data_IF_417229209587
#
_entry.id   IF_417229209587
#
_cell.length_a   1.000
_cell.length_b   1.000
_cell.length_c   1.000
_cell.angle_alpha   90.00
_cell.angle_beta   90.00
_cell.angle_gamma   90.00
#
_symmetry.space_group_name_H-M   'P 1'
#
loop_
_entity.id
_entity.type
_entity.pdbx_description
1 polymer ?
#
# COMPACT_ATOMS: atom_id res chain seq x y z
N UNK A 1 19.96 -20.22 11.73
CA UNK A 1 20.18 -18.85 10.63
C UNK A 1 18.76 -18.57 9.60
N UNK A 2 17.80 -17.78 10.27
CA UNK A 2 16.45 -17.78 9.33
C UNK A 2 16.55 -17.81 7.93
N UNK A 3 16.24 -18.41 6.91
CA UNK A 3 16.33 -18.51 5.87
C UNK A 3 15.72 -16.94 5.02
N UNK A 4 16.27 -16.74 4.23
CA UNK A 4 16.18 -15.44 3.62
C UNK A 4 14.78 -15.97 2.93
N UNK A 5 13.03 -14.96 3.51
CA UNK A 5 12.29 -15.63 2.82
C UNK A 5 12.31 -15.09 1.63
N UNK A 6 12.24 -16.43 0.45
CA UNK A 6 12.47 -16.21 -1.28
C UNK A 6 10.82 -15.09 -1.18
N UNK A 7 11.03 -13.86 -1.12
CA UNK A 7 9.87 -13.28 -2.07
C UNK A 7 9.89 -12.73 -3.03
N UNK A 8 9.14 -13.23 -4.15
CA UNK A 8 9.39 -13.28 -5.31
C UNK A 8 8.86 -11.72 -5.63
N UNK A 9 9.50 -11.06 -6.49
CA UNK A 9 9.75 -9.91 -6.51
C UNK A 9 9.53 -9.32 -8.43
N UNK A 10 8.84 -8.69 -8.67
CA UNK A 10 8.82 -8.17 -10.22
C UNK A 10 8.44 -6.82 -10.59
N UNK A 11 8.92 -6.21 -11.10
CA UNK A 11 9.28 -4.91 -11.92
C UNK A 11 8.80 -4.44 -12.58
N UNK A 12 7.83 -3.73 -12.73
CA UNK A 12 6.94 -3.25 -13.67
C UNK A 12 7.60 -1.88 -14.40
N UNK A 13 7.35 -1.64 -15.48
CA UNK A 13 7.74 -0.74 -16.14
C UNK A 13 6.67 0.26 -17.51
N UNK A 14 6.76 1.24 -17.05
CA UNK A 14 6.28 2.19 -18.29
C UNK A 14 7.13 3.66 -18.94
N UNK A 15 6.77 3.98 -19.91
CA UNK A 15 7.47 5.14 -20.43
C UNK A 15 6.24 5.85 -20.50
N UNK A 16 6.38 7.64 -20.51
CA UNK A 16 5.58 8.52 -20.42
C UNK A 16 5.99 10.00 -20.26
N UNK A 17 4.86 10.86 -20.15
CA UNK A 17 5.12 12.26 -20.25
C UNK A 17 4.10 12.91 -19.11
N UNK A 18 4.47 14.27 -18.49
CA UNK A 18 4.24 14.67 -17.62
C UNK A 18 3.60 16.05 -18.20
N UNK A 19 1.81 16.19 -19.07
CA UNK A 19 1.43 17.51 -19.53
C UNK A 19 0.36 18.18 -18.73
N UNK A 20 0.98 19.37 -18.47
CA UNK A 20 0.06 20.50 -17.44
C UNK A 20 0.04 20.00 -15.88
N UNK A 21 1.11 19.09 -15.35
CA UNK A 21 1.08 18.11 -14.09
C UNK A 21 0.34 16.96 -14.04
N UNK A 22 -0.15 16.36 -15.41
CA UNK A 22 -0.89 15.05 -15.40
C UNK A 22 0.18 14.51 -15.92
N UNK A 23 0.26 13.20 -15.16
CA UNK A 23 1.09 12.10 -15.90
C UNK A 23 0.69 11.03 -16.81
N UNK A 24 0.88 10.73 -17.98
CA UNK A 24 0.62 10.17 -19.29
C UNK A 24 1.54 8.97 -19.21
N UNK A 25 1.17 7.96 -18.83
CA UNK A 25 2.35 6.81 -18.57
C UNK A 25 1.47 5.50 -19.43
N UNK A 26 2.36 5.22 -20.01
CA UNK A 26 1.77 3.26 -20.51
C UNK A 26 2.57 2.26 -21.07
N UNK A 27 2.44 1.52 -20.89
CA UNK A 27 3.42 0.07 -21.47
C UNK A 27 3.35 0.88 -23.04
N UNK A 28 2.59 1.07 -23.68
CA UNK A 28 2.28 1.08 -24.85
C UNK A 28 3.86 1.94 -25.79
N UNK A 29 4.08 2.65 -24.68
CA UNK A 29 5.05 4.09 -25.08
C UNK A 29 6.61 2.96 -24.82
N UNK A 30 6.83 1.86 -24.61
CA UNK A 30 8.08 1.32 -24.33
C UNK A 30 8.53 0.95 -25.51
N UNK A 31 9.79 1.44 -25.81
CA UNK A 31 10.37 1.19 -27.37
C UNK A 31 11.25 -0.37 -27.40
N UNK A 32 10.63 -1.25 -28.30
CA UNK A 32 11.41 -2.36 -28.40
C UNK A 32 12.67 -2.76 -28.59
N UNK A 33 13.49 -3.61 -27.96
CA UNK A 33 15.30 -3.30 -27.81
C UNK A 33 15.47 -2.45 -27.39
N UNK A 34 15.27 -0.84 -27.03
CA UNK A 34 15.55 -0.14 -26.42
C UNK A 34 15.31 -0.05 -24.81
N UNK A 35 14.17 -0.20 -24.61
CA UNK A 35 13.56 -0.13 -23.18
C UNK A 35 13.68 -1.94 -22.73
N UNK A 36 13.75 -1.71 -21.34
CA UNK A 36 13.04 -2.97 -20.38
C UNK A 36 11.56 -3.54 -20.72
N UNK A 37 12.06 -4.84 -21.05
CA UNK A 37 10.22 -5.68 -21.16
C UNK A 37 9.49 -4.80 -19.75
N UNK A 38 7.85 -4.76 -20.12
CA UNK A 38 7.11 -4.45 -19.54
C UNK A 38 7.14 -4.90 -17.82
N UNK A 39 7.29 -6.12 -17.74
CA UNK A 39 7.70 -6.83 -16.42
C UNK A 39 8.75 -7.25 -16.37
N UNK A 40 9.86 -7.11 -15.41
CA UNK A 40 10.74 -7.92 -15.23
C UNK A 40 10.58 -8.64 -13.78
N UNK A 41 11.06 -9.88 -13.78
CA UNK A 41 11.08 -11.15 -12.49
C UNK A 41 12.54 -10.24 -11.56
N UNK A 42 12.63 -9.94 -10.47
CA UNK A 42 13.66 -9.81 -9.49
C UNK A 42 13.94 -10.62 -8.94
N UNK A 43 15.04 -11.88 -9.03
CA UNK A 43 15.55 -12.94 -8.78
C UNK A 43 16.72 -12.51 -7.74
N UNK A 44 16.36 -12.84 -6.12
CA UNK A 44 17.63 -12.20 -5.53
C UNK A 44 17.59 -11.99 -4.11
N UNK A 45 18.19 -11.49 -3.27
CA UNK A 45 18.22 -11.76 -1.99
C UNK A 45 18.86 -9.86 -2.04
N UNK A 46 18.32 -8.87 -0.77
CA UNK A 46 18.63 -7.99 -0.37
C UNK A 46 20.28 -7.78 -0.30
N UNK A 47 21.16 -8.76 -0.10
CA UNK A 47 22.74 -8.54 0.75
C UNK A 47 23.14 -9.26 -0.86
N UNK A 48 22.65 -9.76 -1.93
CA UNK A 48 23.60 -10.35 -3.19
C UNK A 48 23.42 -9.45 -4.22
N UNK A 49 22.04 -8.32 -3.84
CA UNK A 49 21.85 -8.27 -5.06
C UNK A 49 20.60 -8.91 -6.13
N UNK A 50 19.18 -8.10 -6.76
CA UNK A 50 18.57 -8.70 -7.44
C UNK A 50 19.09 -8.39 -9.34
N UNK A 51 19.12 -9.44 -9.40
CA UNK A 51 18.96 -10.20 -11.00
C UNK A 51 18.27 -9.76 -11.48
N UNK A 52 17.48 -8.76 -12.63
CA UNK A 52 16.32 -8.93 -13.53
C UNK A 52 16.47 -9.55 -14.82
N UNK A 53 15.48 -10.78 -14.99
CA UNK A 53 15.42 -11.65 -15.86
C UNK A 53 13.79 -11.15 -16.31
N UNK A 54 13.99 -10.78 -17.41
CA UNK A 54 12.47 -10.74 -18.64
C UNK A 54 11.55 -11.68 -18.43
N UNK A 55 10.21 -11.29 -17.94
CA UNK A 55 9.19 -12.39 -17.75
C UNK A 55 9.26 -12.85 -19.49
N UNK A 56 8.74 -14.04 -19.86
CA UNK A 56 9.19 -13.92 -21.15
C UNK A 56 7.35 -14.35 -21.21
N UNK A 57 6.83 -13.28 -22.25
CA UNK A 57 4.99 -13.78 -22.46
C UNK A 57 5.59 -14.64 -23.82
N UNK A 58 5.28 -16.03 -23.93
CA UNK A 58 4.65 -16.39 -25.21
C UNK A 58 3.13 -16.08 -25.72
N UNK A 59 3.63 -15.16 -26.80
CA UNK A 59 2.86 -14.71 -27.40
C UNK A 59 2.69 -15.76 -28.40
N UNK A 60 1.83 -16.92 -28.31
CA UNK A 60 1.68 -17.90 -29.30
C UNK A 60 0.25 -17.28 -29.02
N UNK A 61 0.08 -17.37 -31.02
CA UNK A 61 -1.37 -17.39 -31.51
C UNK A 61 -2.09 -18.09 -31.56
N UNK A 62 -2.06 -19.20 -30.50
CA UNK A 62 -3.06 -20.76 -30.34
C UNK A 62 -3.50 -20.26 -28.71
N UNK A 63 -4.52 -20.14 -28.28
CA UNK A 63 -5.45 -20.10 -27.14
C UNK A 63 -4.55 -20.88 -26.38
N UNK A 64 -3.85 -20.73 -25.56
CA UNK A 64 -3.28 -21.34 -24.37
C UNK A 64 -3.43 -20.62 -22.75
N UNK A 65 -4.07 -21.33 -21.87
CA UNK A 65 -4.43 -21.11 -20.81
C UNK A 65 -3.19 -19.95 -19.73
N UNK A 66 -2.73 -19.67 -20.47
CA UNK A 66 -1.14 -19.09 -19.43
C UNK A 66 -1.53 -17.37 -18.97
N UNK A 67 -2.86 -17.07 -19.75
CA UNK A 67 -3.52 -15.97 -18.99
C UNK A 67 -4.29 -15.76 -17.93
N UNK A 68 -4.31 -17.07 -17.17
CA UNK A 68 -4.32 -17.23 -16.01
C UNK A 68 -3.42 -17.49 -15.24
N UNK A 69 -2.05 -17.28 -15.54
CA UNK A 69 -0.72 -17.29 -14.77
C UNK A 69 -0.17 -15.70 -14.73
N UNK A 70 -0.90 -15.32 -15.68
CA UNK A 70 -0.67 -13.42 -15.28
C UNK A 70 -1.46 -12.73 -14.41
N UNK A 71 -3.23 -13.50 -14.64
CA UNK A 71 -4.12 -12.83 -13.67
C UNK A 71 -3.13 -13.12 -12.51
N UNK A 72 -2.40 -14.23 -11.96
CA UNK A 72 -2.48 -14.50 -10.68
C UNK A 72 -0.94 -14.03 -10.42
N UNK A 73 -0.34 -13.67 -11.47
CA UNK A 73 0.84 -12.95 -11.28
C UNK A 73 1.18 -11.25 -11.01
N UNK A 74 -0.60 -10.61 -11.26
CA UNK A 74 -0.52 -9.14 -11.14
C UNK A 74 -2.65 -9.44 -10.72
N UNK A 75 -2.82 -8.43 -10.06
CA UNK A 75 -4.29 -8.38 -10.10
C UNK A 75 -4.66 -6.94 -11.02
N UNK A 76 -4.68 -7.23 -12.04
CA UNK A 76 -5.26 -6.04 -13.00
C UNK A 76 -6.78 -5.80 -12.38
N UNK A 77 -7.21 -4.29 -12.35
CA UNK A 77 -8.89 -4.06 -12.51
C UNK A 77 -9.42 -4.66 -13.70
N UNK A 78 -10.74 -5.80 -13.15
CA UNK A 78 -11.61 -6.43 -13.85
C UNK A 78 -12.39 -5.40 -14.70
N UNK A 79 -11.83 -5.93 -16.22
CA UNK A 79 -13.05 -4.88 -16.87
C UNK A 79 -14.23 -6.43 -16.52
N UNK A 80 -15.37 -6.30 -16.58
CA UNK A 80 -16.34 -7.19 -16.60
C UNK A 80 -16.67 -7.64 -17.80
N UNK A 81 -16.32 -8.25 -18.16
CA UNK A 81 -16.71 -9.01 -19.70
C UNK A 81 -17.78 -9.87 -19.61
N UNK A 82 -19.46 -9.30 -19.28
CA UNK A 82 -20.42 -10.12 -19.67
C UNK A 82 -20.71 -10.51 -21.03
N UNK A 83 -20.64 -12.23 -20.29
CA UNK A 83 -20.92 -13.32 -21.57
C UNK A 83 -21.65 -13.60 -21.05
N UNK A 84 -22.97 -14.02 -21.23
CA UNK A 84 -24.15 -14.47 -20.70
C UNK A 84 -24.29 -15.15 -22.12
N UNK A 85 -24.37 -16.62 -22.12
CA UNK A 85 -24.79 -17.47 -23.25
C UNK A 85 -25.53 -18.74 -22.59
N UNK A 86 -26.68 -18.48 -22.25
CA UNK A 86 -27.16 -19.71 -21.55
C UNK A 86 -27.44 -20.72 -22.61
N UNK A 87 -27.12 -21.98 -22.61
CA UNK A 87 -27.40 -23.10 -23.07
C UNK A 87 -27.93 -24.37 -22.38
N UNK A 88 -28.82 -24.53 -21.81
CA UNK A 88 -29.59 -25.45 -21.29
C UNK A 88 -29.45 -26.54 -22.15
N UNK A 89 -28.94 -27.99 -21.42
CA UNK A 89 -29.04 -29.24 -22.15
C UNK A 89 -29.41 -30.41 -21.05
N UNK A 90 -30.28 -30.75 -20.32
CA UNK A 90 -30.39 -31.62 -19.25
C UNK A 90 -30.14 -33.26 -20.04
N UNK A 91 -29.74 -34.23 -19.52
CA UNK A 91 -30.37 -35.31 -19.34
C UNK A 91 -29.17 -36.51 -18.57
N UNK A 92 -28.95 -37.04 -17.87
CA UNK A 92 -28.77 -38.44 -17.05
C UNK A 92 -27.47 -38.89 -17.48
N UNK A 93 -26.84 -40.03 -16.73
CA UNK A 93 -27.37 -40.91 -15.78
C UNK A 93 -26.23 -41.50 -14.86
N UNK A 94 -26.20 -41.51 -13.59
CA UNK A 94 -26.03 -42.73 -12.89
C UNK A 94 -24.82 -42.87 -12.68
N UNK A 95 -23.37 -43.42 -11.67
CA UNK A 95 -23.08 -44.56 -10.81
C UNK A 95 -22.43 -43.48 -9.92
N UNK A 96 -22.52 -44.26 -8.42
CA UNK A 96 -21.92 -45.45 -7.84
C UNK A 96 -20.56 -45.06 -6.56
N UNK A 97 -20.49 -45.69 -5.46
CA UNK A 97 -19.44 -45.35 -4.18
C UNK A 97 -18.41 -44.57 -4.15
N UNK A 98 -18.52 -44.17 -2.69
CA UNK A 98 -17.84 -44.29 -1.55
C UNK A 98 -16.44 -43.94 -2.12
N UNK A 99 -16.07 -42.71 -1.41
CA UNK A 99 -14.50 -42.28 -1.66
C UNK A 99 -14.82 -40.97 -0.44
N UNK A 100 -13.89 -41.20 0.52
CA UNK A 100 -13.57 -40.97 1.78
C UNK A 100 -12.57 -39.15 1.32
N UNK A 101 -12.94 -38.37 0.60
CA UNK A 101 -12.11 -37.16 0.16
C UNK A 101 -12.24 -36.13 1.58
N UNK A 102 -10.88 -36.73 2.49
CA UNK A 102 -10.29 -35.67 3.41
C UNK A 102 -10.28 -34.55 2.20
N UNK A 103 -11.31 -33.33 2.60
CA UNK A 103 -11.48 -32.26 1.46
C UNK A 103 -10.60 -31.58 2.06
N UNK A 104 -8.88 -31.65 2.53
CA UNK A 104 -8.22 -30.70 3.34
C UNK A 104 -8.71 -28.93 2.56
N UNK A 105 -9.34 -28.45 3.26
CA UNK A 105 -9.69 -27.23 2.82
C UNK A 105 -8.03 -26.60 2.93
N UNK A 106 -7.20 -26.55 1.51
CA UNK A 106 -6.14 -26.04 1.04
C UNK A 106 -6.66 -24.78 0.93
N UNK A 107 -6.92 -23.87 1.77
CA UNK A 107 -7.10 -22.18 2.09
C UNK A 107 -6.90 -21.46 0.69
N UNK A 108 -7.28 -21.62 -0.19
CA UNK A 108 -7.19 -20.46 -1.22
C UNK A 108 -6.39 -18.99 -0.73
N UNK A 109 -5.93 -19.41 0.21
CA UNK A 109 -4.74 -17.66 0.59
C UNK A 109 -4.37 -17.56 -0.75
N UNK A 110 -5.29 -16.70 -1.25
CA UNK A 110 -5.04 -16.16 -2.99
C UNK A 110 -4.01 -15.63 -2.61
N UNK A 111 -2.87 -16.00 -3.85
CA UNK A 111 -1.11 -15.97 -3.57
C UNK A 111 -1.47 -14.40 -4.22
N UNK A 112 -1.52 -13.10 -3.23
CA UNK A 112 -1.55 -11.67 -3.20
C UNK A 112 -0.94 -11.06 -4.00
N UNK A 113 -0.70 -10.25 -4.83
CA UNK A 113 0.59 -9.46 -4.69
C UNK A 113 0.33 -7.65 -4.32
N UNK A 114 1.41 -7.86 -3.52
CA UNK A 114 1.47 -6.33 -2.72
C UNK A 114 2.25 -5.25 -3.45
N UNK A 115 2.11 -4.35 -3.96
CA UNK A 115 3.15 -2.78 -4.08
C UNK A 115 3.95 -2.68 -2.63
N UNK A 116 5.33 -2.75 -3.57
CA UNK A 116 6.45 -2.31 -1.96
C UNK A 116 6.24 -0.95 -2.05
N UNK A 117 6.40 -0.05 -1.01
CA UNK A 117 5.93 0.91 -0.18
C UNK A 117 7.21 1.54 0.40
N UNK A 118 8.29 0.83 0.66
CA UNK A 118 9.40 1.05 1.33
C UNK A 118 10.20 2.46 0.52
N UNK A 119 9.88 3.35 1.16
CA UNK A 119 9.97 4.68 1.51
C UNK A 119 11.65 5.05 1.89
N UNK A 120 12.19 3.74 2.89
CA UNK A 120 13.44 3.96 3.25
C UNK A 120 14.25 3.78 2.46
N UNK A 121 14.32 2.87 1.61
CA UNK A 121 14.74 2.38 0.31
C UNK A 121 15.08 3.42 -0.88
N UNK A 122 13.46 3.49 -1.33
CA UNK A 122 13.04 4.03 -2.48
C UNK A 122 12.00 5.08 -2.33
N UNK A 123 12.23 6.28 -2.62
CA UNK A 123 10.94 7.61 -2.85
C UNK A 123 10.20 6.87 -3.47
N UNK A 124 9.30 6.88 -3.53
CA UNK A 124 7.87 6.09 -4.51
C UNK A 124 6.18 7.32 -4.13
N UNK A 125 5.40 7.27 -5.22
CA UNK A 125 4.27 8.11 -4.76
C UNK A 125 3.40 7.37 -4.22
N UNK A 126 2.19 7.60 -3.72
CA UNK A 126 1.22 7.13 -3.46
C UNK A 126 0.38 5.91 -3.82
N UNK A 127 0.77 5.59 -5.44
CA UNK A 127 0.62 4.63 -5.85
C UNK A 127 1.87 3.31 -5.91
N UNK A 128 3.02 3.67 -5.56
CA UNK A 128 4.26 2.56 -5.48
C UNK A 128 4.93 2.97 -6.63
N UNK A 129 4.73 4.02 -7.35
CA UNK A 129 5.85 4.38 -8.92
C UNK A 129 6.78 5.06 -8.11
N UNK A 130 7.85 4.81 -8.95
CA UNK A 130 9.55 5.59 -8.73
C UNK A 130 9.41 6.08 -10.18
N UNK A 131 9.80 7.29 -10.10
CA UNK A 131 10.46 7.85 -11.51
C UNK A 131 11.55 8.16 -11.97
N UNK A 132 12.26 8.06 -13.20
CA UNK A 132 13.64 8.99 -13.49
C UNK A 132 13.38 9.63 -15.03
N UNK A 133 14.12 9.93 -15.68
CA UNK A 133 14.62 10.20 -16.95
C UNK A 133 14.96 9.39 -17.97
N UNK A 134 15.62 7.88 -17.35
CA UNK A 134 15.78 7.11 -17.98
C UNK A 134 15.82 5.65 -16.93
N UNK A 135 15.61 4.01 -17.96
CA UNK A 135 15.54 3.19 -17.38
C UNK A 135 16.76 2.49 -16.63
N UNK A 136 17.75 2.80 -16.79
CA UNK A 136 19.43 2.82 -16.59
C UNK A 136 19.80 3.76 -15.78
N UNK A 137 18.83 4.60 -15.10
CA UNK A 137 19.25 5.41 -13.78
C UNK A 137 19.44 4.79 -12.46
N UNK A 138 20.61 5.17 -11.72
CA UNK A 138 20.66 4.60 -10.38
C UNK A 138 19.87 5.08 -9.53
N UNK A 139 19.06 6.10 -9.39
CA UNK A 139 18.37 7.01 -8.71
C UNK A 139 16.91 7.61 -9.71
N UNK A 140 16.45 7.11 -8.37
CA UNK A 140 14.57 7.04 -8.65
C UNK A 140 14.19 7.66 -7.75
N UNK A 141 13.06 8.50 -8.16
CA UNK A 141 11.99 9.29 -7.27
C UNK A 141 10.82 9.20 -7.30
N UNK A 142 10.28 10.00 -5.82
CA UNK A 142 8.49 9.41 -5.98
C UNK A 142 7.99 10.54 -6.73
N UNK A 143 8.85 11.03 -7.82
CA UNK A 143 8.17 12.51 -8.57
C UNK A 143 9.08 12.77 -9.81
N UNK A 144 8.37 13.41 -10.88
CA UNK A 144 8.85 13.77 -12.15
C UNK A 144 9.58 12.99 -13.08
N UNK A 145 9.34 12.35 -14.34
CA UNK A 145 10.33 11.62 -15.10
C UNK A 145 9.47 11.19 -16.49
N UNK A 146 10.29 10.73 -17.23
CA UNK A 146 10.13 10.27 -18.67
C UNK A 146 9.39 8.84 -18.48
N UNK A 147 9.80 8.32 -17.34
CA UNK A 147 10.35 6.62 -16.79
C UNK A 147 9.42 6.13 -15.81
N UNK A 148 9.02 5.39 -15.39
CA UNK A 148 8.39 5.05 -14.29
C UNK A 148 8.36 3.35 -13.88
N UNK A 149 8.85 3.12 -12.72
CA UNK A 149 8.65 1.36 -12.26
C UNK A 149 7.59 1.25 -11.24
N UNK A 150 7.54 0.43 -10.83
CA UNK A 150 6.69 -0.24 -9.62
C UNK A 150 7.01 -1.63 -9.25
N UNK A 151 7.33 -1.42 -8.30
CA UNK A 151 7.61 -2.91 -7.86
C UNK A 151 6.56 -3.91 -6.91
N UNK A 152 6.04 -4.98 -7.49
CA UNK A 152 5.29 -6.06 -7.36
C UNK A 152 5.93 -7.23 -6.26
N UNK A 153 5.39 -7.44 -5.14
CA UNK A 153 6.04 -8.38 -4.49
C UNK A 153 4.72 -9.52 -3.78
N UNK A 154 5.29 -10.39 -4.20
CA UNK A 154 4.54 -11.78 -3.49
C UNK A 154 4.81 -12.41 -2.08
N UNK A 155 4.43 -12.29 -1.22
CA UNK A 155 4.50 -13.04 -0.49
C UNK A 155 4.29 -14.38 -0.11
N UNK A 156 5.01 -15.40 0.08
CA UNK A 156 4.85 -16.62 0.07
C UNK A 156 3.80 -17.05 0.98
N UNK A 157 3.08 -18.34 0.70
CA UNK A 157 2.09 -18.56 1.07
C UNK A 157 2.38 -19.56 2.65
N UNK A 158 2.32 -19.04 3.69
CA UNK A 158 2.61 -18.76 5.22
C UNK A 158 3.66 -20.17 5.61
N UNK A 159 4.88 -19.85 5.95
CA UNK A 159 5.46 -20.58 7.13
C UNK A 159 4.61 -19.88 8.28
N UNK A 160 4.21 -20.62 8.86
CA UNK A 160 3.43 -20.25 10.36
C UNK A 160 2.98 -19.61 11.40
N UNK A 161 4.39 -18.95 11.00
CA UNK A 161 4.82 -18.01 12.47
C UNK A 161 4.16 -16.78 12.33
N UNK A 162 3.74 -16.20 11.00
CA UNK A 162 3.63 -14.74 10.52
C UNK A 162 2.18 -14.36 11.28
N UNK A 163 1.01 -15.77 11.14
CA UNK A 163 -0.22 -15.51 11.58
C UNK A 163 -0.24 -15.68 12.66
N UNK A 164 1.12 -16.34 13.76
CA UNK A 164 0.42 -16.02 15.13
C UNK A 164 0.76 -14.37 15.72
N UNK A 165 1.38 -13.77 15.02
CA UNK A 165 1.71 -11.97 15.32
C UNK A 165 0.41 -11.06 15.22
N UNK A 166 -0.73 -11.54 14.10
CA UNK A 166 -1.59 -11.13 13.77
C UNK A 166 -3.02 -11.56 15.09
N UNK A 167 -3.05 -12.39 15.41
CA UNK A 167 -4.39 -12.88 16.74
C UNK A 167 -4.13 -12.68 18.09
N UNK A 168 -2.65 -11.78 18.62
CA UNK A 168 -2.77 -11.38 19.74
C UNK A 168 -3.10 -10.12 19.72
N UNK A 169 -3.23 -9.26 18.76
CA UNK A 169 -4.05 -8.01 18.39
C UNK A 169 -5.45 -7.97 18.81
N UNK A 170 -6.53 -9.02 18.65
CA UNK A 170 -7.80 -8.77 18.53
C UNK A 170 -9.12 -9.30 19.63
N UNK A 171 -8.35 -9.25 20.99
CA UNK A 171 -9.43 -10.18 21.91
C UNK A 171 -8.74 -10.12 23.40
N UNK A 172 -8.51 -8.21 23.63
CA UNK A 172 -8.27 -7.82 24.94
C UNK A 172 -9.21 -6.99 25.52
N UNK A 173 -10.39 -7.14 25.94
CA UNK A 173 -11.21 -6.63 25.86
C UNK A 173 -11.48 -6.22 27.60
N UNK A 174 -10.72 -4.93 28.02
CA UNK A 174 -10.22 -4.59 29.38
C UNK A 174 -11.02 -4.34 30.51
N UNK A 175 -10.54 -5.43 31.29
CA UNK A 175 -11.28 -6.04 32.74
C UNK A 175 -10.31 -4.56 33.67
N UNK A 176 -10.24 -3.63 34.25
CA UNK A 176 -9.98 -2.93 35.33
C UNK A 176 -8.86 -3.52 36.42
N UNK A 177 -8.14 -3.30 36.60
CA UNK A 177 -7.18 -3.39 37.91
C UNK A 177 -6.47 -2.51 38.43
N UNK A 178 -6.40 -1.63 39.14
CA UNK A 178 -5.71 -0.68 39.72
C UNK A 178 -4.35 -1.18 40.39
N UNK A 179 -3.55 -0.63 39.70
CA UNK A 179 -1.96 -0.65 41.07
C UNK A 179 -1.45 0.44 40.66
N UNK A 180 -0.42 0.52 41.86
CA UNK A 180 -0.19 2.35 42.49
C UNK A 180 1.42 2.31 41.57
N UNK A 181 1.50 3.67 41.67
CA UNK A 181 2.97 4.27 41.37
C UNK A 181 4.02 3.94 41.81
N UNK A 182 4.93 4.52 40.52
CA UNK A 182 6.61 4.55 40.46
C UNK A 182 6.98 5.21 39.23
N UNK A 183 6.81 6.09 38.66
CA UNK A 183 7.64 7.36 39.28
C UNK A 183 9.29 7.57 38.27
N UNK A 184 8.78 7.79 36.88
CA UNK A 184 9.93 8.76 36.55
C UNK A 184 9.84 10.25 35.44
N UNK A 185 10.59 11.20 35.56
CA UNK A 185 9.71 12.60 35.59
C UNK A 185 10.86 12.85 34.40
N UNK A 186 9.83 13.21 33.12
CA UNK A 186 10.19 14.24 32.31
C UNK A 186 8.72 15.42 31.84
N UNK A 187 9.13 16.41 32.45
CA UNK A 187 8.22 17.75 32.23
C UNK A 187 7.03 17.66 31.36
N UNK A 188 6.07 17.05 31.52
CA UNK A 188 4.92 17.27 31.15
C UNK A 188 3.86 18.65 31.53
N UNK A 189 4.52 19.35 30.33
CA UNK A 189 3.49 20.86 29.96
C UNK A 189 2.16 21.35 30.55
N UNK A 190 1.75 21.71 31.85
CA UNK A 190 0.61 21.64 32.24
C UNK A 190 -0.25 22.32 31.23
N UNK A 191 -1.23 21.01 30.54
CA UNK A 191 -2.44 20.98 29.55
C UNK A 191 -3.36 21.03 30.11
N UNK A 192 -3.58 21.72 31.30
CA UNK A 192 -5.44 22.21 31.47
C UNK A 192 -5.87 23.04 30.95
N UNK A 193 -5.80 23.55 29.70
CA UNK A 193 -6.64 24.42 28.82
C UNK A 193 -6.64 24.37 27.78
N UNK A 194 -6.37 23.01 27.22
CA UNK A 194 -6.75 22.70 25.86
C UNK A 194 -7.62 21.87 25.73
N UNK A 195 -8.89 22.41 25.07
CA UNK A 195 -10.26 21.45 25.01
C UNK A 195 -10.48 20.29 24.54
N UNK A 196 -11.24 19.67 25.32
CA UNK A 196 -11.08 17.75 25.45
C UNK A 196 -11.11 17.28 23.95
N UNK A 197 -11.86 17.95 23.09
CA UNK A 197 -11.94 17.67 21.44
C UNK A 197 -10.65 18.09 20.76
N UNK A 198 -9.86 18.77 21.56
CA UNK A 198 -7.91 18.99 20.61
C UNK A 198 -7.26 17.31 21.32
N UNK A 199 -7.65 16.88 22.42
CA UNK A 199 -6.84 15.63 22.87
C UNK A 199 -7.43 14.82 22.11
N UNK A 200 -8.50 14.28 22.07
CA UNK A 200 -9.59 13.72 21.10
C UNK A 200 -8.70 13.14 19.54
N UNK A 201 -9.01 14.25 19.01
CA UNK A 201 -7.96 14.62 17.76
C UNK A 201 -6.85 14.41 17.99
N UNK A 202 -5.92 14.30 18.83
CA UNK A 202 -4.67 14.14 19.10
C UNK A 202 -4.28 12.71 18.93
N UNK A 203 -5.16 12.16 19.78
CA UNK A 203 -5.41 10.49 20.03
C UNK A 203 -5.74 9.42 19.16
N UNK A 204 -6.74 9.95 17.95
CA UNK A 204 -7.18 9.64 17.02
C UNK A 204 -5.92 10.04 15.78
N UNK A 205 -4.91 10.29 15.52
CA UNK A 205 -4.21 11.07 14.47
C UNK A 205 -3.06 10.21 14.92
N UNK A 206 -2.63 9.94 15.91
CA UNK A 206 -2.00 8.85 16.50
C UNK A 206 -2.03 7.49 16.24
N UNK A 207 -3.25 7.09 16.53
CA UNK A 207 -4.06 5.45 16.07
C UNK A 207 -3.67 5.54 14.38
N UNK A 208 -4.07 6.43 13.81
CA UNK A 208 -4.26 6.37 12.20
C UNK A 208 -2.54 5.78 11.67
N UNK A 209 -2.26 4.74 10.43
CA UNK A 209 -1.48 4.24 10.29
C UNK A 209 -0.46 5.09 9.11
N UNK A 210 -1.49 5.61 8.03
CA UNK A 210 -0.92 6.19 7.17
C UNK A 210 -1.28 7.66 7.05
N UNK A 211 -0.37 8.60 6.44
CA UNK A 211 -0.83 10.03 6.28
C UNK A 211 -2.04 10.52 5.53
N UNK A 212 -2.68 9.54 4.67
CA UNK A 212 -3.96 9.21 4.09
C UNK A 212 -5.26 9.42 4.82
N UNK A 213 -5.15 8.29 5.74
CA UNK A 213 -5.49 8.11 7.00
C UNK A 213 -6.00 8.83 7.54
N UNK A 214 -5.15 9.91 8.53
CA UNK A 214 -5.13 10.94 9.00
C UNK A 214 -5.62 12.17 8.01
N UNK A 215 -5.36 12.75 6.53
CA UNK A 215 -5.87 13.53 6.52
C UNK A 215 -7.92 13.34 5.89
N UNK A 216 -8.41 11.85 5.38
CA UNK A 216 -9.48 11.53 5.69
C UNK A 216 -10.21 11.89 7.33
N UNK A 217 -9.73 11.70 8.33
CA UNK A 217 -10.19 11.84 9.30
C UNK A 217 -9.97 13.75 9.57
N UNK A 218 -9.20 14.23 9.64
CA UNK A 218 -8.67 15.35 9.54
C UNK A 218 -9.76 16.78 9.05
N UNK A 219 -9.96 16.11 7.64
CA UNK A 219 -11.13 16.62 6.72
C UNK A 219 -12.69 16.66 7.48
N UNK A 220 -13.06 15.40 7.94
CA UNK A 220 -13.92 15.46 8.72
C UNK A 220 -14.47 16.24 9.87
N UNK A 221 -13.26 16.63 10.79
CA UNK A 221 -13.12 17.74 11.61
C UNK A 221 -12.97 18.53 12.22
N UNK A 222 -12.44 18.88 10.54
CA UNK A 222 -12.58 20.49 9.86
C UNK A 222 -13.55 20.64 9.44
N UNK A 223 -14.86 20.40 9.22
CA UNK A 223 -15.96 20.43 8.79
C UNK A 223 -16.85 20.81 10.10
N UNK A 224 -16.76 20.27 10.96
CA UNK A 224 -16.72 20.35 12.53
C UNK A 224 -16.47 21.82 13.61
N UNK A 225 -15.25 22.11 13.44
CA UNK A 225 -14.54 22.85 14.11
C UNK A 225 -14.89 24.28 14.07
N UNK A 226 -14.86 25.24 14.94
CA UNK A 226 -14.90 26.60 14.58
C UNK A 226 -13.70 27.54 14.45
N UNK A 227 -13.75 28.69 13.78
CA UNK A 227 -12.15 29.28 12.73
C UNK A 227 -11.48 29.64 14.48
N UNK A 228 -12.31 29.31 15.76
CA UNK A 228 -11.27 30.09 16.82
C UNK A 228 -10.36 28.75 16.82
N UNK A 229 -10.92 27.16 16.83
CA UNK A 229 -10.60 26.34 17.36
C UNK A 229 -9.48 25.74 15.43
N UNK A 230 -10.00 26.36 14.81
CA UNK A 230 -8.36 26.52 13.70
C UNK A 230 -7.26 27.08 14.09
N UNK A 231 -7.60 28.38 15.21
CA UNK A 231 -6.73 29.19 15.32
C UNK A 231 -5.91 28.63 16.23
N UNK A 232 -6.60 28.36 17.33
CA UNK A 232 -5.64 27.03 18.48
C UNK A 232 -5.08 26.28 17.61
N UNK A 233 -5.24 25.72 17.01
CA UNK A 233 -4.69 24.67 16.33
C UNK A 233 -3.23 24.65 15.35
N UNK A 234 -3.46 26.26 15.35
CA UNK A 234 -2.43 26.43 14.25
C UNK A 234 -1.12 27.54 15.16
N UNK A 235 -1.40 27.51 16.56
CA UNK A 235 -0.84 27.52 17.47
C UNK A 235 0.14 26.79 18.18
N UNK A 236 1.54 27.41 18.43
CA UNK A 236 2.23 26.06 19.42
C UNK A 236 2.08 26.36 20.24
N UNK A 237 1.99 25.10 20.95
CA UNK A 237 2.73 24.03 21.26
C UNK A 237 2.19 22.92 20.11
N UNK A 238 0.94 23.25 19.87
CA UNK A 238 -0.22 22.29 19.33
C UNK A 238 -0.13 21.96 17.82
N UNK A 239 0.45 22.82 16.90
CA UNK A 239 0.80 22.58 15.29
C UNK A 239 1.79 21.89 15.64
N UNK A 240 2.92 21.74 16.67
CA UNK A 240 3.91 20.63 16.43
C UNK A 240 4.02 19.43 16.95
N UNK A 241 2.72 19.63 17.96
CA UNK A 241 2.22 17.80 18.09
C UNK A 241 1.39 17.58 17.17
N UNK A 242 0.67 18.15 16.34
CA UNK A 242 0.09 17.39 14.72
C UNK A 242 0.65 17.22 13.80
N UNK A 243 1.54 18.57 13.92
CA UNK A 243 2.61 17.87 12.37
C UNK A 243 3.65 16.70 12.76
N UNK A 244 4.25 16.41 14.41
CA UNK A 244 4.77 15.56 14.97
C UNK A 244 4.67 13.87 14.27
N UNK A 245 2.52 14.12 14.09
CA UNK A 245 1.73 12.77 13.92
C UNK A 245 1.95 12.24 12.16
N UNK A 246 2.71 13.43 11.55
CA UNK A 246 2.96 13.13 9.79
C UNK A 246 4.03 12.24 9.75
N UNK A 247 4.38 11.44 8.92
CA UNK A 247 5.06 10.34 8.89
C UNK A 247 6.30 11.67 7.49
N UNK A 248 5.41 12.39 6.76
CA UNK A 248 6.30 13.10 5.23
C UNK A 248 5.77 14.17 5.55
N UNK A 249 7.22 14.86 5.06
CA UNK A 249 7.61 16.70 5.51
C UNK A 249 6.23 17.09 4.09
N UNK A 250 6.40 16.86 2.74
CA UNK A 250 4.85 16.93 1.73
C UNK A 250 4.02 16.66 2.61
N UNK A 251 3.26 16.07 3.51
CA UNK A 251 2.20 16.01 4.18
C UNK A 251 1.66 17.16 5.35
N UNK A 252 3.13 17.37 6.04
CA UNK A 252 3.17 18.29 6.68
C UNK A 252 3.01 19.85 6.17
N UNK A 253 3.61 20.12 4.92
CA UNK A 253 3.13 21.28 4.27
C UNK A 253 1.73 21.23 3.82
N UNK A 254 1.35 20.03 3.28
CA UNK A 254 -0.02 19.92 2.98
C UNK A 254 -1.11 20.50 3.92
N UNK A 255 -0.62 19.75 5.04
CA UNK A 255 -1.42 20.47 6.43
C UNK A 255 -1.32 21.65 6.63
N UNK A 256 0.04 22.62 6.61
CA UNK A 256 -0.19 23.79 6.79
C UNK A 256 -0.73 24.74 5.84
N UNK A 257 -0.84 24.43 4.69
CA UNK A 257 -1.36 25.46 3.44
C UNK A 257 -2.55 24.89 4.19
N UNK A 258 -3.51 23.94 4.07
CA UNK A 258 -4.84 23.77 4.03
C UNK A 258 -5.55 24.42 5.23
N UNK A 259 -4.58 24.13 6.70
CA UNK A 259 -4.72 25.19 7.74
C UNK A 259 -5.02 26.74 7.92
N UNK A 260 -4.15 26.87 6.77
CA UNK A 260 -4.01 28.62 6.94
C UNK A 260 -5.40 29.01 5.59
N UNK A 261 -5.70 28.52 4.60
CA UNK A 261 -6.60 28.41 3.97
C UNK A 261 -8.25 28.49 4.38
N UNK A 262 -7.70 27.55 5.50
CA UNK A 262 -9.59 27.22 5.96
C UNK A 262 -9.36 28.43 7.20
N UNK A 263 -8.75 28.76 7.92
CA UNK A 263 -8.58 30.10 8.77
C UNK A 263 -9.02 31.34 7.82
N UNK A 264 -8.25 31.59 6.83
CA UNK A 264 -8.15 32.70 5.94
C UNK A 264 -9.77 32.73 5.31
N UNK A 265 -10.66 32.15 5.06
CA UNK A 265 -11.95 31.61 4.57
C UNK A 265 -12.73 32.07 5.57
#
# INVERSE_FOLDING_TARGET
MPDAIDQERVAEHQRGVCLFGYPFFSEKLLIPGIDPSRFLALIGNDQDGFKALPVMYTHGNQGNSNSKNLRKMIPLPLEETRSGTVSEHASRSRERSNGCADHVYRSNEEENWYVMMDNELADVDDQGWMYSWSFKAKHWKGKYGFVRKRVWVRLPSATPDLIRLGDLGSRHRVEKKATEVTGDSSSEDNWWDATDDLIMLLSQLRNCKLDRERFQFIDGVFHNLSKDDLVKLSTEPILSRVLGTFQFETSKEKFRNELKARISS
#
